data_IF_391561674276
#
_entry.id   IF_391561674276
#
_cell.length_a   1.000
_cell.length_b   1.000
_cell.length_c   1.000
_cell.angle_alpha   90.00
_cell.angle_beta   90.00
_cell.angle_gamma   90.00
#
_symmetry.space_group_name_H-M   'P 1'
#
loop_
_entity.id
_entity.type
_entity.pdbx_description
1 polymer ?
#
# COMPACT_ATOMS: atom_id res chain seq x y z
N UNK A 1 -6.43 -0.95 -16.88
CA UNK A 1 -6.10 -1.29 -15.33
C UNK A 1 -4.51 -1.11 -15.43
N UNK A 2 -3.96 -0.57 -14.27
CA UNK A 2 -2.45 -0.79 -14.21
C UNK A 2 -2.26 -1.15 -13.22
N UNK A 3 -0.76 -1.57 -13.19
CA UNK A 3 -0.09 -2.70 -12.19
C UNK A 3 1.04 -1.83 -11.91
N UNK A 4 1.37 -1.65 -10.59
CA UNK A 4 2.77 -1.62 -10.24
C UNK A 4 3.55 -3.10 -9.20
N UNK A 5 4.75 -2.96 -9.38
CA UNK A 5 5.34 -3.80 -8.91
C UNK A 5 6.28 -3.43 -7.63
N UNK A 6 5.44 -3.83 -6.67
CA UNK A 6 6.33 -3.34 -5.45
C UNK A 6 7.24 -3.99 -5.27
N UNK A 7 7.91 -5.09 -5.80
CA UNK A 7 9.14 -5.36 -5.08
C UNK A 7 10.51 -5.20 -6.05
N UNK A 8 9.96 -4.07 -7.53
CA UNK A 8 10.74 -3.59 -8.44
C UNK A 8 11.06 -2.13 -7.45
N UNK A 9 9.67 -2.06 -6.94
CA UNK A 9 9.34 -0.35 -6.44
C UNK A 9 10.46 -0.15 -5.16
N UNK A 10 10.36 -1.59 -3.93
CA UNK A 10 11.03 -1.56 -2.90
C UNK A 10 12.90 -1.62 -3.50
N UNK A 11 13.45 -2.28 -3.91
CA UNK A 11 14.55 -2.66 -4.58
C UNK A 11 15.47 -1.24 -4.96
N UNK A 12 14.63 -0.58 -5.55
CA UNK A 12 15.26 1.36 -5.94
C UNK A 12 15.13 1.77 -5.09
N UNK A 13 14.79 1.93 -3.92
CA UNK A 13 14.73 2.14 -2.42
C UNK A 13 16.19 2.56 -2.33
N UNK A 14 16.74 3.38 -1.67
CA UNK A 14 17.34 3.95 -1.28
C UNK A 14 18.01 3.00 0.23
N UNK A 15 19.50 2.77 0.60
CA UNK A 15 19.79 2.08 2.03
C UNK A 15 18.81 2.67 2.98
N UNK A 16 19.06 4.09 3.56
CA UNK A 16 18.15 4.48 4.61
C UNK A 16 16.99 4.77 4.70
N UNK A 17 16.24 4.04 3.81
CA UNK A 17 14.89 4.12 3.70
C UNK A 17 14.30 3.03 3.70
N UNK A 18 14.71 1.77 3.19
CA UNK A 18 15.21 0.71 3.34
C UNK A 18 14.93 0.31 4.30
N UNK A 19 16.40 1.00 5.55
CA UNK A 19 16.63 0.29 6.80
C UNK A 19 14.91 1.08 7.90
N UNK A 20 14.79 2.21 7.14
CA UNK A 20 14.05 3.23 8.17
C UNK A 20 12.37 2.02 8.02
N UNK A 21 12.19 1.68 7.25
CA UNK A 21 10.62 1.37 6.60
C UNK A 21 10.77 -0.13 6.86
N UNK A 22 11.69 -1.16 6.98
CA UNK A 22 12.14 -2.57 7.78
C UNK A 22 10.91 -3.03 8.22
N UNK A 23 10.73 -2.68 9.47
CA UNK A 23 10.12 -2.78 10.98
C UNK A 23 8.45 -2.04 11.03
N UNK A 24 7.94 -1.07 9.92
CA UNK A 24 7.09 -0.28 10.23
C UNK A 24 5.52 -1.16 9.89
N UNK A 25 4.84 -0.61 10.61
CA UNK A 25 3.51 -1.45 10.47
C UNK A 25 2.37 -0.59 10.62
N UNK A 26 1.92 -0.87 9.09
CA UNK A 26 0.42 0.16 8.71
C UNK A 26 -0.82 -0.39 10.01
N UNK A 27 -1.86 0.82 10.09
CA UNK A 27 -3.10 0.13 9.55
C UNK A 27 -4.00 0.59 8.59
N UNK A 28 -4.59 -0.57 8.29
CA UNK A 28 -5.18 -0.71 7.08
C UNK A 28 -6.68 -0.68 7.60
N UNK A 29 -8.11 0.22 6.71
CA UNK A 29 -9.11 0.01 6.73
C UNK A 29 -9.81 0.20 5.68
N UNK A 30 -10.94 0.17 5.15
CA UNK A 30 -11.86 1.06 4.01
C UNK A 30 -12.16 2.24 4.38
N UNK A 31 -12.33 3.16 5.67
CA UNK A 31 -12.04 4.29 5.97
C UNK A 31 -11.21 5.02 5.78
N UNK A 32 -10.12 4.87 5.71
CA UNK A 32 -8.63 5.48 5.35
C UNK A 32 -9.19 6.06 3.60
N UNK A 33 -9.48 5.15 2.96
CA UNK A 33 -9.78 4.93 1.51
C UNK A 33 -10.30 5.49 0.89
N UNK A 34 -11.99 5.12 1.81
CA UNK A 34 -13.60 6.20 1.45
C UNK A 34 -13.16 7.93 1.86
N UNK A 35 -12.48 7.63 2.98
CA UNK A 35 -12.60 9.17 3.69
C UNK A 35 -11.27 9.97 3.00
N UNK A 36 -10.59 9.45 2.23
CA UNK A 36 -10.06 10.01 1.10
C UNK A 36 -10.64 10.57 -0.32
N UNK A 37 -11.26 9.78 -0.28
CA UNK A 37 -12.94 10.41 -1.31
C UNK A 37 -14.14 11.18 -0.66
N UNK A 38 -13.56 11.77 0.57
CA UNK A 38 -14.65 12.60 0.82
C UNK A 38 -15.75 11.64 1.76
N UNK A 39 -15.81 10.63 2.25
CA UNK A 39 -16.85 9.77 2.76
C UNK A 39 -16.36 9.17 4.39
N UNK A 40 -16.97 10.67 5.33
CA UNK A 40 -16.00 10.38 6.68
C UNK A 40 -17.16 9.89 7.24
N UNK A 41 -18.57 9.53 7.44
CA UNK A 41 -20.21 9.36 7.87
C UNK A 41 -20.17 7.89 7.87
N UNK A 42 -19.92 7.24 8.93
CA UNK A 42 -20.31 5.66 9.38
C UNK A 42 -20.87 5.68 10.31
N UNK A 43 -21.68 4.72 10.30
CA UNK A 43 -22.25 4.16 11.54
C UNK A 43 -21.57 3.54 12.31
N UNK A 44 -21.83 3.14 13.97
CA UNK A 44 -21.02 2.40 14.49
C UNK A 44 -21.25 0.86 14.11
N UNK A 45 -22.29 0.29 13.73
CA UNK A 45 -21.82 -0.76 13.11
C UNK A 45 -20.85 -1.24 11.81
N UNK A 46 -20.67 0.17 11.17
CA UNK A 46 -19.72 0.01 9.81
C UNK A 46 -18.17 0.58 10.11
N UNK A 47 -17.98 0.95 11.75
CA UNK A 47 -16.93 1.55 12.26
C UNK A 47 -16.40 0.04 12.77
N UNK A 48 -17.18 -0.96 13.69
CA UNK A 48 -16.77 -2.20 14.03
C UNK A 48 -16.39 -2.26 12.69
N UNK A 49 -17.41 -2.75 11.64
CA UNK A 49 -17.15 -3.97 10.96
C UNK A 49 -15.73 -3.32 10.01
N UNK A 50 -15.67 -2.37 9.58
CA UNK A 50 -14.06 -1.78 9.17
C UNK A 50 -13.06 -1.33 10.40
N UNK A 51 -13.20 -1.59 11.29
CA UNK A 51 -12.00 -1.75 11.97
C UNK A 51 -10.31 -2.03 11.63
N UNK A 52 -9.49 -0.69 11.67
CA UNK A 52 -8.74 -1.20 11.16
C UNK A 52 -7.54 -2.41 11.68
N UNK A 53 -7.17 -2.84 10.35
CA UNK A 53 -6.17 -3.83 10.90
C UNK A 53 -4.56 -3.77 10.60
N UNK A 54 -3.64 -4.10 11.22
CA UNK A 54 -2.36 -4.04 11.57
C UNK A 54 -1.85 -4.91 9.91
N UNK A 55 -0.90 -3.95 9.78
CA UNK A 55 -0.15 -5.12 7.85
C UNK A 55 1.94 -4.47 8.03
N UNK A 56 2.51 -5.39 8.05
CA UNK A 56 3.60 -4.56 7.47
C UNK A 56 3.74 -3.72 6.24
N UNK A 57 4.76 -3.03 6.67
CA UNK A 57 4.56 -2.24 5.53
C UNK A 57 6.23 -2.36 4.50
N UNK A 58 6.86 -3.81 4.68
CA UNK A 58 8.03 -4.24 4.01
C UNK A 58 7.66 -5.93 4.49
N UNK A 59 6.77 -6.64 3.47
CA UNK A 59 6.26 -7.82 3.11
C UNK A 59 7.56 -8.97 2.29
N UNK A 60 7.69 -10.05 3.04
CA UNK A 60 8.60 -10.94 2.45
C UNK A 60 7.60 -11.88 1.28
N UNK A 61 7.77 -12.17 0.07
CA UNK A 61 7.19 -13.36 -0.53
C UNK A 61 7.59 -14.59 -0.20
N UNK A 62 6.35 -15.81 0.19
CA UNK A 62 7.21 -16.93 0.74
C UNK A 62 7.63 -18.23 0.11
N UNK A 63 7.40 -17.76 -1.00
CA UNK A 63 8.05 -18.65 -1.86
C UNK A 63 9.60 -18.21 -2.75
N UNK A 64 9.84 -17.35 -3.49
CA UNK A 64 11.32 -16.55 -3.78
C UNK A 64 11.69 -15.52 -2.46
N UNK A 65 11.19 -15.66 -1.62
CA UNK A 65 11.55 -14.38 -0.68
C UNK A 65 12.13 -12.94 -1.00
N UNK A 66 11.68 -12.56 -1.80
CA UNK A 66 11.80 -11.12 -2.50
C UNK A 66 11.08 -10.20 -1.55
N UNK A 67 11.74 -8.84 -1.07
CA UNK A 67 10.80 -8.26 -0.61
C UNK A 67 10.20 -7.01 -1.22
N UNK A 68 8.71 -6.59 -0.63
CA UNK A 68 7.95 -5.67 -1.31
C UNK A 68 7.48 -4.45 -0.20
N UNK A 69 7.22 -3.40 -0.87
CA UNK A 69 6.14 -2.90 -0.33
C UNK A 69 4.71 -3.03 -0.11
N UNK A 70 4.41 -3.09 0.86
CA UNK A 70 2.51 -3.45 0.80
C UNK A 70 2.15 -1.96 1.37
N UNK A 71 1.76 -1.25 0.25
CA UNK A 71 0.92 -0.36 -0.44
C UNK A 71 -0.55 -0.57 -0.84
N UNK A 72 -1.26 0.49 -0.31
CA UNK A 72 -2.59 0.31 -0.45
C UNK A 72 -3.22 1.96 -0.54
N UNK A 73 -4.47 2.43 -0.36
CA UNK A 73 -5.03 3.61 -0.33
C UNK A 73 -5.46 3.21 0.75
N UNK A 74 -5.70 1.88 1.40
CA UNK A 74 -6.22 1.61 2.64
C UNK A 74 -5.43 1.93 4.12
N UNK A 75 -3.98 1.89 3.71
CA UNK A 75 -3.09 2.34 4.44
C UNK A 75 -3.06 3.67 5.20
N UNK A 76 -3.71 3.95 6.72
CA UNK A 76 -4.06 5.47 6.46
C UNK A 76 -3.10 6.02 7.61
N UNK A 77 -2.59 4.93 8.67
CA UNK A 77 -1.65 5.51 9.74
C UNK A 77 -0.79 4.66 9.49
N UNK A 78 0.55 4.98 10.39
CA UNK A 78 2.00 4.34 10.48
C UNK A 78 1.87 4.34 11.83
N UNK A 79 2.45 2.77 12.75
CA UNK A 79 2.34 2.41 14.37
C UNK A 79 3.44 2.94 14.52
N UNK A 80 3.61 4.03 15.44
CA UNK A 80 4.58 4.79 16.36
C UNK A 80 5.13 6.39 15.73
N UNK A 81 4.64 6.48 14.80
CA UNK A 81 4.18 7.69 13.72
C UNK A 81 3.47 8.72 14.21
N UNK A 82 3.38 9.87 14.57
CA UNK A 82 2.04 10.94 14.44
C UNK A 82 1.42 10.81 12.93
N UNK A 83 0.12 10.69 13.05
CA UNK A 83 -0.60 10.62 11.70
C UNK A 83 -0.12 11.82 10.42
N UNK A 84 -0.19 12.66 11.07
CA UNK A 84 0.70 14.27 9.55
C UNK A 84 2.22 13.23 8.66
N UNK A 85 3.27 12.95 9.86
CA UNK A 85 4.30 11.92 9.58
C UNK A 85 3.73 10.92 8.82
N UNK A 86 3.41 9.58 9.46
CA UNK A 86 3.26 8.53 8.71
C UNK A 86 1.70 8.72 7.39
N UNK A 87 1.60 9.88 6.81
CA UNK A 87 0.73 9.62 5.77
C UNK A 87 1.47 10.49 4.65
N UNK A 88 2.35 11.39 4.91
CA UNK A 88 3.64 11.75 4.49
C UNK A 88 4.83 10.90 3.47
N UNK A 89 5.43 9.98 5.00
CA UNK A 89 5.76 8.73 4.42
C UNK A 89 5.06 7.94 3.57
N UNK A 90 4.14 7.31 3.61
CA UNK A 90 3.25 6.94 2.75
C UNK A 90 3.05 7.44 1.18
N UNK A 91 2.62 8.64 1.08
CA UNK A 91 2.46 9.28 0.11
C UNK A 91 3.36 9.18 -0.86
N UNK A 92 4.76 9.77 0.02
CA UNK A 92 6.16 9.71 -1.18
C UNK A 92 6.91 8.13 -1.27
N UNK A 93 5.93 7.01 -0.46
CA UNK A 93 6.24 5.87 -1.17
C UNK A 93 5.28 5.47 -2.04
N UNK A 94 4.07 6.01 -2.19
CA UNK A 94 3.37 5.49 -3.14
C UNK A 94 3.58 6.33 -4.45
N UNK A 95 3.92 7.54 -4.46
CA UNK A 95 4.63 8.43 -5.50
C UNK A 95 5.93 7.51 -6.75
N UNK A 96 6.87 7.29 -5.09
CA UNK A 96 7.49 6.44 -5.75
C UNK A 96 7.14 5.35 -6.68
N UNK A 97 6.67 4.20 -5.91
CA UNK A 97 6.09 2.84 -6.04
C UNK A 97 5.53 2.77 -7.25
N UNK A 98 4.90 4.12 -7.93
CA UNK A 98 4.05 4.41 -9.12
C UNK A 98 4.56 4.89 -10.01
N UNK A 99 5.77 5.33 -10.43
CA UNK A 99 6.66 5.90 -11.00
C UNK A 99 6.27 5.00 -12.31
N UNK A 100 6.43 5.30 -13.90
CA UNK A 100 6.03 4.52 -14.96
C UNK A 100 7.25 3.92 -14.96
N UNK A 101 8.68 3.49 -14.46
CA UNK A 101 9.27 2.52 -14.70
C UNK A 101 8.97 0.94 -13.89
N UNK A 102 7.98 1.15 -13.34
CA UNK A 102 7.18 -0.25 -12.50
C UNK A 102 6.11 -0.23 -12.43
N UNK A 103 5.56 0.62 -13.42
CA UNK A 103 4.12 0.12 -13.74
C UNK A 103 3.76 -0.32 -15.29
N UNK A 104 3.22 -1.34 -15.33
CA UNK A 104 2.62 -2.06 -16.14
C UNK A 104 1.13 -1.45 -16.32
N UNK A 105 0.86 -0.90 -17.95
CA UNK A 105 -0.51 -0.42 -18.39
C UNK A 105 -1.11 -2.00 -19.36
N UNK A 106 -2.03 -2.28 -18.43
CA UNK A 106 -3.13 -3.59 -19.55
C UNK A 106 -4.18 -2.87 -20.22
N UNK A 107 -3.81 -3.34 -21.70
CA UNK A 107 -5.11 -2.71 -22.60
C UNK A 107 -6.05 -3.71 -22.54
N UNK A 108 -7.46 -3.43 -22.01
CA UNK A 108 -8.00 -4.58 -22.35
C UNK A 108 -8.36 -4.59 -23.60
N UNK A 109 -9.07 -6.18 -23.78
CA UNK A 109 -9.69 -6.58 -25.27
C UNK A 109 -11.08 -7.80 -24.91
N UNK A 110 -11.87 -8.00 -25.43
CA UNK A 110 -12.90 -8.31 -25.04
C UNK A 110 -12.85 -9.79 -25.44
N UNK A 111 -12.79 -10.88 -23.73
CA UNK A 111 -12.47 -12.30 -23.46
C UNK A 111 -11.31 -12.11 -22.30
N UNK A 112 -9.97 -10.92 -22.39
CA UNK A 112 -9.31 -10.91 -21.50
C UNK A 112 -9.91 -11.73 -20.28
N UNK A 113 -8.28 -12.55 -19.36
CA UNK A 113 -8.66 -12.56 -18.31
C UNK A 113 -7.39 -12.47 -17.73
N UNK A 114 -7.35 -11.22 -16.63
CA UNK A 114 -6.09 -10.92 -16.30
C UNK A 114 -6.36 -11.53 -14.63
N UNK A 115 -5.02 -12.14 -13.96
CA UNK A 115 -4.97 -12.55 -12.71
C UNK A 115 -3.57 -11.42 -12.28
N UNK A 116 -3.44 -11.46 -10.82
CA UNK A 116 -2.62 -10.75 -10.64
C UNK A 116 -2.40 -11.02 -8.88
N UNK A 117 -0.94 -11.13 -8.58
CA UNK A 117 -0.79 -11.30 -7.14
C UNK A 117 -0.90 -9.78 -6.05
N UNK A 118 -1.96 -9.92 -5.25
CA UNK A 118 -1.34 -8.84 -4.42
C UNK A 118 -0.57 -8.83 -3.19
N UNK A 119 0.13 -10.00 -3.12
CA UNK A 119 1.41 -10.26 -1.90
C UNK A 119 2.49 -9.63 -2.59
#
# INVERSE_FOLDING_TARGET
TEFADMRAAYDALDDETKAETEDLICEHSLMYSRGSLGFTDYSEEEKQMFKPVRQRLVRTHPVHRRKSLYLSSHAGKVIGMTVPEGRLLLRDLNEHATQREFVHIHKWTVHDLVMWDNR
#
